data_IF_629391846553
#
_entry.id   IF_629391846553
#
_cell.length_a   1.000
_cell.length_b   1.000
_cell.length_c   1.000
_cell.angle_alpha   90.00
_cell.angle_beta   90.00
_cell.angle_gamma   90.00
#
_symmetry.space_group_name_H-M   'P 1'
#
loop_
_entity.id
_entity.type
_entity.pdbx_description
1 polymer ?
#
# COMPACT_ATOMS: atom_id res chain seq x y z
N UNK A 1 6.56 -43.84 35.93
CA UNK A 1 8.39 -44.83 35.49
C UNK A 1 8.38 -44.37 33.90
N UNK A 2 8.99 -44.46 33.44
CA UNK A 2 9.56 -44.98 31.85
C UNK A 2 9.65 -43.35 31.20
N UNK A 3 10.76 -42.67 31.25
CA UNK A 3 12.12 -42.62 30.11
C UNK A 3 11.94 -41.76 28.88
N UNK A 4 12.39 -40.83 28.53
CA UNK A 4 13.09 -40.02 28.02
C UNK A 4 13.91 -40.40 26.70
N UNK A 5 14.23 -39.10 26.24
CA UNK A 5 15.54 -38.61 25.45
C UNK A 5 15.26 -38.40 24.00
N UNK A 6 15.88 -37.81 23.25
CA UNK A 6 16.58 -37.73 21.84
C UNK A 6 16.27 -36.37 21.40
N UNK A 7 16.65 -35.50 20.30
CA UNK A 7 18.39 -35.37 20.45
C UNK A 7 18.23 -33.18 20.05
N UNK A 8 19.52 -32.96 20.23
CA UNK A 8 19.67 -31.51 19.85
C UNK A 8 20.64 -31.31 18.21
N UNK A 9 20.58 -30.85 17.57
CA UNK A 9 21.29 -30.30 16.33
C UNK A 9 21.30 -28.41 15.82
N UNK A 10 21.51 -27.92 16.12
CA UNK A 10 23.63 -27.17 16.13
C UNK A 10 23.94 -27.68 14.24
N UNK A 11 24.48 -26.53 14.55
CA UNK A 11 25.15 -25.73 12.89
C UNK A 11 24.37 -25.16 11.47
N UNK A 12 24.99 -24.23 11.63
CA UNK A 12 25.58 -23.59 11.37
C UNK A 12 25.89 -21.88 10.35
N UNK A 13 26.68 -21.01 11.01
CA UNK A 13 27.05 -19.99 10.36
C UNK A 13 27.23 -20.01 9.00
N UNK A 14 26.80 -19.55 7.73
CA UNK A 14 28.05 -19.03 6.66
C UNK A 14 27.47 -17.42 6.20
N UNK A 15 29.13 -17.08 6.29
CA UNK A 15 29.10 -15.71 6.18
C UNK A 15 29.66 -15.69 4.64
N UNK A 16 29.20 -15.04 3.68
CA UNK A 16 29.95 -14.62 2.54
C UNK A 16 30.69 -13.53 2.21
N UNK A 17 31.79 -13.57 2.15
CA UNK A 17 32.73 -11.80 2.15
C UNK A 17 33.01 -11.93 0.63
N UNK A 18 32.28 -11.48 -0.32
CA UNK A 18 32.65 -10.86 -1.54
C UNK A 18 33.89 -9.56 -1.92
N UNK A 19 35.00 -9.75 -1.80
CA UNK A 19 35.66 -9.21 -2.33
C UNK A 19 37.01 -9.75 -3.39
N UNK A 20 36.84 -9.02 -4.86
CA UNK A 20 37.45 -8.66 -5.90
C UNK A 20 37.62 -7.04 -6.96
N UNK A 21 38.25 -6.04 -6.49
CA UNK A 21 39.50 -6.21 -6.88
C UNK A 21 39.22 -5.37 -8.16
N UNK A 22 40.30 -4.07 -8.18
CA UNK A 22 40.24 -2.71 -9.26
C UNK A 22 41.70 -3.28 -10.28
N UNK A 23 41.15 -3.35 -11.06
CA UNK A 23 42.05 -3.48 -12.26
C UNK A 23 42.15 -1.80 -13.11
N UNK A 24 43.07 -1.36 -13.31
CA UNK A 24 43.97 -0.46 -13.65
C UNK A 24 45.07 -0.73 -14.30
N UNK A 25 45.30 -0.56 -16.08
CA UNK A 25 46.35 -0.69 -16.78
C UNK A 25 45.67 -0.19 -18.64
N UNK A 26 46.00 0.82 -19.20
CA UNK A 26 47.18 1.44 -19.12
C UNK A 26 47.92 1.11 -19.97
N UNK A 27 47.62 1.18 -21.35
CA UNK A 27 48.58 0.95 -22.56
C UNK A 27 48.83 2.00 -23.41
N UNK A 28 50.41 2.89 -23.55
CA UNK A 28 50.65 3.70 -24.47
C UNK A 28 51.44 3.18 -25.44
N UNK A 29 51.45 3.08 -26.74
CA UNK A 29 52.13 2.60 -27.52
C UNK A 29 51.71 3.50 -29.21
N UNK A 30 53.07 4.08 -29.13
CA UNK A 30 53.24 5.18 -31.11
C UNK A 30 53.38 4.05 -32.16
N UNK A 31 53.16 4.51 -33.34
CA UNK A 31 52.39 5.67 -34.02
C UNK A 31 52.59 5.08 -35.95
N UNK A 32 52.16 6.01 -36.16
CA UNK A 32 51.93 6.11 -37.77
C UNK A 32 51.13 5.69 -39.14
N UNK A 33 50.10 6.69 -39.10
CA UNK A 33 49.47 6.83 -40.32
C UNK A 33 48.97 6.23 -41.52
N UNK A 34 48.02 5.69 -41.99
CA UNK A 34 46.86 6.35 -42.94
C UNK A 34 45.67 6.29 -43.16
N UNK A 35 45.05 7.13 -43.21
CA UNK A 35 43.34 7.29 -42.89
C UNK A 35 42.55 6.74 -43.82
N UNK A 36 41.97 5.88 -43.63
CA UNK A 36 40.14 6.23 -43.84
C UNK A 36 39.29 5.50 -42.80
N UNK A 37 38.14 6.19 -42.56
CA UNK A 37 37.31 5.84 -41.91
C UNK A 37 36.76 4.69 -41.78
N UNK A 38 36.45 5.06 -40.11
CA UNK A 38 36.08 3.70 -39.47
C UNK A 38 35.08 4.48 -37.73
N UNK A 39 34.05 4.97 -37.75
CA UNK A 39 33.25 5.53 -36.66
C UNK A 39 34.26 5.26 -35.32
N UNK A 40 34.89 6.13 -34.63
CA UNK A 40 35.13 6.33 -33.53
C UNK A 40 33.89 6.15 -32.69
N UNK A 41 33.46 5.43 -31.74
CA UNK A 41 32.54 5.82 -30.97
C UNK A 41 32.72 6.38 -29.52
N UNK A 42 32.80 7.45 -29.84
CA UNK A 42 33.42 8.61 -28.78
C UNK A 42 32.74 8.02 -27.53
N UNK A 43 33.25 7.52 -26.38
CA UNK A 43 32.68 7.15 -24.94
C UNK A 43 32.44 8.59 -24.46
N UNK A 44 31.55 9.42 -25.41
CA UNK A 44 31.40 10.29 -24.00
C UNK A 44 30.64 10.24 -22.91
N UNK A 45 31.02 9.95 -22.16
CA UNK A 45 30.04 9.84 -20.32
C UNK A 45 29.72 11.17 -20.33
N UNK A 46 28.38 10.88 -21.47
CA UNK A 46 27.20 11.98 -21.15
C UNK A 46 26.89 11.89 -19.48
N UNK A 47 27.20 12.67 -18.44
CA UNK A 47 27.01 12.64 -17.04
C UNK A 47 25.57 12.55 -17.00
N UNK A 48 24.19 11.65 -17.33
CA UNK A 48 23.05 11.59 -17.40
C UNK A 48 22.66 12.05 -16.82
N UNK A 49 21.84 13.93 -17.01
CA UNK A 49 21.08 14.54 -16.36
C UNK A 49 19.91 13.85 -15.62
N UNK A 50 20.11 13.37 -13.91
CA UNK A 50 18.95 12.77 -13.40
C UNK A 50 17.60 13.61 -13.30
N UNK A 51 16.31 13.20 -14.34
CA UNK A 51 15.66 14.06 -14.57
C UNK A 51 14.59 13.94 -12.90
N UNK A 52 13.44 14.61 -12.88
CA UNK A 52 12.29 14.30 -11.99
C UNK A 52 11.34 13.39 -12.09
N UNK A 53 11.30 13.45 -13.79
CA UNK A 53 11.07 11.94 -13.95
C UNK A 53 11.57 10.51 -13.59
N UNK A 54 13.04 10.79 -14.11
CA UNK A 54 14.22 9.45 -13.58
C UNK A 54 13.97 9.18 -12.27
N UNK A 55 13.74 9.57 -11.00
CA UNK A 55 13.64 9.87 -9.78
C UNK A 55 12.27 9.31 -9.33
N UNK A 56 11.09 9.36 -10.17
CA UNK A 56 10.35 9.01 -9.89
C UNK A 56 9.90 7.83 -10.25
N UNK A 57 10.29 7.10 -11.77
CA UNK A 57 10.27 5.72 -11.95
C UNK A 57 11.44 5.06 -10.89
N UNK A 58 12.22 5.53 -10.65
CA UNK A 58 13.23 4.94 -9.32
C UNK A 58 12.01 4.73 -8.53
N UNK A 59 11.96 5.21 -7.60
CA UNK A 59 10.92 5.23 -6.95
C UNK A 59 9.35 4.24 -6.82
N UNK A 60 9.19 4.35 -8.18
CA UNK A 60 8.13 3.26 -8.55
C UNK A 60 8.62 1.71 -8.28
N UNK A 61 9.98 1.49 -9.01
CA UNK A 61 10.65 0.20 -8.55
C UNK A 61 10.43 0.06 -7.28
N UNK A 62 10.96 1.13 -6.21
CA UNK A 62 11.31 1.03 -4.99
C UNK A 62 9.99 0.08 -4.26
N UNK A 63 8.89 0.78 -4.61
CA UNK A 63 7.00 0.79 -4.26
C UNK A 63 7.08 -0.73 -5.10
N UNK A 64 7.63 -1.42 -5.59
CA UNK A 64 7.18 -2.51 -6.00
C UNK A 64 7.93 -3.49 -5.80
N UNK A 65 9.05 -3.19 -4.64
CA UNK A 65 10.29 -4.01 -4.13
C UNK A 65 9.46 -3.94 -2.87
N UNK A 66 8.54 -3.30 -1.83
CA UNK A 66 7.94 -3.23 -1.09
C UNK A 66 9.19 -1.79 -0.28
N UNK A 67 9.31 -1.14 -0.54
CA UNK A 67 10.56 -0.80 -0.34
C UNK A 67 10.07 1.36 0.14
N UNK A 68 8.83 1.36 0.68
CA UNK A 68 8.49 2.68 0.59
C UNK A 68 9.05 3.86 1.47
N UNK A 69 10.15 3.68 2.38
CA UNK A 69 10.70 4.54 2.90
C UNK A 69 11.35 5.03 1.45
N UNK A 70 12.63 4.09 1.14
CA UNK A 70 13.73 4.53 0.06
C UNK A 70 12.88 4.90 -1.18
N UNK A 71 11.57 4.82 -1.39
CA UNK A 71 10.95 5.58 -2.22
C UNK A 71 10.26 6.83 -2.10
N UNK A 72 9.90 7.12 -0.90
CA UNK A 72 9.80 8.57 -0.28
C UNK A 72 10.91 9.36 -0.31
N UNK A 73 12.65 8.81 0.04
CA UNK A 73 13.35 9.48 -0.01
C UNK A 73 13.75 9.80 -1.37
N UNK A 74 13.53 8.74 -2.16
CA UNK A 74 13.82 9.21 -3.84
C UNK A 74 12.94 10.50 -4.36
N UNK A 75 11.96 10.36 -4.16
CA UNK A 75 10.81 11.29 -4.55
C UNK A 75 11.17 12.99 -4.32
N UNK A 76 11.30 12.61 -2.71
CA UNK A 76 12.42 14.07 -1.95
C UNK A 76 13.08 14.05 -2.48
N UNK A 77 14.04 13.68 -3.19
CA UNK A 77 15.18 14.17 -3.85
C UNK A 77 15.25 14.86 -5.10
N UNK A 78 14.07 14.74 -5.54
CA UNK A 78 13.48 15.76 -6.88
C UNK A 78 13.97 17.10 -6.38
N UNK A 79 15.02 17.66 -7.30
CA UNK A 79 15.06 19.07 -7.32
C UNK A 79 14.33 20.43 -7.45
N UNK A 80 13.33 19.93 -8.17
CA UNK A 80 11.89 20.47 -8.49
C UNK A 80 10.64 19.58 -8.76
N UNK A 81 9.99 19.65 -7.54
CA UNK A 81 9.11 18.88 -7.70
C UNK A 81 7.93 19.49 -8.31
N UNK A 82 7.25 18.26 -8.95
CA UNK A 82 6.29 18.52 -10.08
C UNK A 82 5.04 18.19 -8.62
N UNK A 83 3.32 18.24 -9.59
CA UNK A 83 2.58 18.20 -8.99
C UNK A 83 2.65 16.50 -8.67
N UNK A 84 3.01 15.72 -9.35
CA UNK A 84 2.96 14.60 -9.69
C UNK A 84 4.45 13.36 -8.30
N UNK A 85 5.14 14.26 -8.38
CA UNK A 85 5.93 13.96 -7.06
C UNK A 85 5.27 13.82 -5.67
N UNK A 86 4.49 15.59 -5.62
CA UNK A 86 3.75 15.58 -4.27
C UNK A 86 3.06 14.66 -4.07
N UNK A 87 2.47 14.53 -5.09
CA UNK A 87 0.81 13.64 -4.74
C UNK A 87 1.70 12.29 -4.52
N UNK A 88 2.90 11.72 -5.10
CA UNK A 88 2.85 10.16 -4.56
C UNK A 88 3.83 10.27 -3.45
N UNK A 89 4.63 11.46 -3.28
CA UNK A 89 5.40 11.66 -1.85
C UNK A 89 3.92 11.72 -0.51
N UNK A 90 3.08 12.27 -1.24
CA UNK A 90 1.54 12.17 0.20
C UNK A 90 1.37 10.81 0.29
N UNK A 91 1.25 10.22 -0.89
CA UNK A 91 0.55 9.19 -0.83
C UNK A 91 1.60 7.56 0.10
N UNK A 92 3.22 7.95 -0.45
CA UNK A 92 3.80 7.14 0.10
C UNK A 92 3.68 7.12 2.08
N UNK A 93 3.44 8.65 2.04
CA UNK A 93 3.97 9.12 3.89
C UNK A 93 2.10 7.94 4.51
N UNK A 94 1.24 8.94 3.82
CA UNK A 94 0.04 8.19 3.63
C UNK A 94 -0.04 6.48 4.06
N UNK A 95 0.87 5.80 2.72
CA UNK A 95 0.77 4.53 2.98
C UNK A 95 1.60 4.20 4.06
N UNK A 96 2.84 4.43 4.30
CA UNK A 96 3.65 3.94 5.61
C UNK A 96 2.84 4.41 7.07
N UNK A 97 2.32 5.69 7.03
CA UNK A 97 1.50 5.91 8.24
C UNK A 97 0.28 4.68 8.39
N UNK A 98 -0.28 4.23 7.43
CA UNK A 98 -1.35 3.12 7.19
C UNK A 98 -0.51 1.85 7.70
N UNK A 99 0.14 1.44 7.10
CA UNK A 99 0.71 0.17 7.11
C UNK A 99 1.51 0.16 9.10
N UNK A 100 2.16 0.84 9.18
CA UNK A 100 2.30 1.07 10.16
C UNK A 100 1.65 0.92 11.86
N UNK A 101 0.16 1.68 11.38
CA UNK A 101 -0.93 1.52 11.84
C UNK A 101 -1.56 -0.04 11.72
N UNK A 102 -1.57 -0.58 10.99
CA UNK A 102 -2.00 -2.22 10.56
C UNK A 102 -0.96 -3.07 11.21
N UNK A 103 0.24 -2.76 11.23
CA UNK A 103 1.16 -3.50 12.00
C UNK A 103 0.72 -3.54 13.58
N UNK A 104 0.49 -2.63 13.97
CA UNK A 104 0.26 -2.48 15.43
C UNK A 104 -1.31 -2.72 15.49
N UNK A 105 -2.11 -3.21 14.68
CA UNK A 105 -3.66 -3.59 15.06
C UNK A 105 -4.41 -2.39 15.23
N UNK A 106 -4.29 -1.47 14.96
CA UNK A 106 -4.75 -0.36 14.87
C UNK A 106 -5.59 -0.18 13.27
N UNK A 107 -6.20 -1.18 13.02
CA UNK A 107 -7.23 -1.50 11.76
C UNK A 107 -7.67 -0.11 11.49
N UNK A 108 -8.68 0.76 12.46
CA UNK A 108 -9.54 2.34 11.93
C UNK A 108 -8.85 3.16 11.08
N UNK A 109 -7.80 3.17 12.07
CA UNK A 109 -6.56 4.58 11.80
C UNK A 109 -5.52 4.05 10.80
N UNK A 110 -5.18 2.44 10.63
CA UNK A 110 -4.74 2.12 9.19
C UNK A 110 -5.40 2.55 8.12
N UNK A 111 -7.07 2.55 8.05
CA UNK A 111 -8.17 2.80 7.08
C UNK A 111 -8.23 3.98 6.65
N UNK A 112 -8.32 5.45 7.63
CA UNK A 112 -8.11 6.36 7.63
C UNK A 112 -6.78 6.94 6.84
N UNK A 113 -5.48 6.49 7.09
CA UNK A 113 -4.37 7.47 7.11
C UNK A 113 -4.36 6.47 5.55
N UNK A 114 -4.84 5.54 4.81
CA UNK A 114 -4.83 5.08 3.78
C UNK A 114 -5.99 6.00 2.82
N UNK A 115 -6.91 6.28 3.29
CA UNK A 115 -7.68 7.07 2.51
C UNK A 115 -8.33 6.85 0.88
N UNK A 116 -7.25 8.00 0.04
CA UNK A 116 -7.50 7.60 -1.05
C UNK A 116 -5.76 7.70 -2.04
N UNK A 117 -5.99 7.17 -2.87
CA UNK A 117 -4.40 7.64 -3.53
C UNK A 117 -4.89 8.63 -4.45
N UNK A 118 -3.49 9.71 -4.55
CA UNK A 118 -3.72 10.73 -5.03
C UNK A 118 -2.95 11.11 -6.44
N UNK A 119 -1.97 10.28 -6.20
CA UNK A 119 -0.58 9.96 -7.44
C UNK A 119 -1.71 9.13 -8.69
N UNK A 120 -0.92 9.49 -9.66
CA UNK A 120 -1.17 8.03 -11.09
C UNK A 120 -0.24 7.04 -10.92
N UNK A 121 0.89 6.93 -9.97
CA UNK A 121 1.63 5.59 -9.98
C UNK A 121 0.63 4.63 -10.00
N UNK A 122 0.55 3.64 -10.44
CA UNK A 122 0.11 2.11 -10.92
C UNK A 122 0.21 1.49 -9.46
N UNK A 123 1.72 1.44 -9.04
CA UNK A 123 2.13 0.98 -8.24
C UNK A 123 2.28 1.06 -6.84
N UNK A 124 1.63 2.30 -6.60
CA UNK A 124 1.04 3.15 -5.49
C UNK A 124 -0.31 2.54 -5.14
N UNK A 125 -0.91 2.97 -6.03
CA UNK A 125 -2.58 2.15 -6.26
C UNK A 125 -2.58 0.97 -5.55
N UNK A 126 -1.67 -0.21 -6.65
CA UNK A 126 -1.94 -1.94 -6.18
C UNK A 126 -1.04 -2.01 -4.71
N UNK A 127 -0.40 -1.06 -4.28
CA UNK A 127 0.05 -1.42 -2.80
C UNK A 127 -1.21 -0.62 -1.94
N UNK A 128 -1.76 -0.13 -2.22
CA UNK A 128 -3.02 0.86 -1.29
C UNK A 128 -4.00 -0.10 -1.52
N UNK A 129 -4.64 -0.77 -2.87
CA UNK A 129 -5.44 -1.79 -3.12
C UNK A 129 -4.93 -2.95 -2.08
N UNK A 130 -3.88 -3.69 -1.76
CA UNK A 130 -3.28 -4.59 -1.30
C UNK A 130 -3.30 -4.70 0.70
N UNK A 131 -3.11 -3.16 0.74
CA UNK A 131 -2.94 -2.79 2.41
C UNK A 131 -4.79 -2.87 2.76
N UNK A 132 -5.19 -2.42 1.77
CA UNK A 132 -7.09 -2.07 1.99
C UNK A 132 -7.59 -3.66 2.16
N UNK A 133 -7.00 -4.50 1.00
CA UNK A 133 -8.01 -5.64 1.19
C UNK A 133 -7.20 -6.59 2.54
N UNK A 134 -6.17 -6.24 2.78
CA UNK A 134 -5.50 -6.81 4.21
C UNK A 134 -6.22 -6.28 5.65
N UNK A 135 -6.51 -5.32 5.44
CA UNK A 135 -7.29 -3.88 6.61
C UNK A 135 -8.57 -4.64 6.44
N UNK A 136 -9.41 -4.97 5.45
CA UNK A 136 -10.72 -5.37 5.39
C UNK A 136 -10.66 -7.08 5.51
N UNK A 137 -9.60 -7.56 5.73
CA UNK A 137 -9.86 -9.35 6.09
C UNK A 137 -9.14 -8.93 7.86
N UNK A 138 -8.83 -8.35 8.09
CA UNK A 138 -8.04 -7.99 9.66
C UNK A 138 -9.35 -7.08 10.59
N UNK A 139 -10.41 -6.60 10.13
CA UNK A 139 -11.35 -5.45 11.07
C UNK A 139 -12.19 -6.60 11.75
N UNK A 140 -12.44 -7.64 10.73
CA UNK A 140 -13.31 -8.95 11.54
C UNK A 140 -13.04 -9.20 12.85
N UNK A 141 -11.71 -9.25 13.22
CA UNK A 141 -11.09 -10.05 14.09
C UNK A 141 -11.22 -9.09 15.56
N UNK A 142 -11.82 -7.81 15.53
CA UNK A 142 -11.71 -7.29 16.07
C UNK A 142 -12.72 -6.94 16.88
N UNK A 143 -13.71 -6.54 16.58
CA UNK A 143 -15.00 -6.49 16.64
C UNK A 143 -15.95 -7.39 17.60
N UNK A 144 -15.13 -8.21 17.87
CA UNK A 144 -15.74 -9.71 19.26
C UNK A 144 -14.89 -9.01 20.69
N UNK A 145 -14.60 -8.14 20.74
CA UNK A 145 -14.01 -7.43 22.15
C UNK A 145 -14.85 -6.32 22.76
N UNK A 146 -15.92 -6.35 22.46
CA UNK A 146 -16.55 -4.43 22.79
C UNK A 146 -17.93 -5.13 23.76
N UNK A 147 -18.10 -6.24 23.89
CA UNK A 147 -19.25 -6.99 24.62
C UNK A 147 -19.44 -8.43 25.41
N UNK A 148 -18.50 -8.05 26.36
CA UNK A 148 -19.34 -8.81 27.66
C UNK A 148 -18.49 -8.51 28.44
N UNK A 149 -19.61 -7.84 29.51
CA UNK A 149 -19.76 -7.84 31.34
C UNK A 149 -20.51 -6.89 31.45
N UNK A 150 -22.18 -7.07 31.36
CA UNK A 150 -23.00 -8.04 32.56
C UNK A 150 -24.19 -8.13 32.10
N UNK A 151 -24.39 -9.68 32.91
CA UNK A 151 -25.65 -10.26 32.52
C UNK A 151 -26.94 -9.56 33.56
N UNK A 152 -28.25 -9.93 32.98
CA UNK A 152 -29.40 -10.76 33.04
C UNK A 152 -30.60 -10.46 32.42
N UNK A 153 -30.89 -11.95 31.78
CA UNK A 153 -32.43 -12.08 30.93
C UNK A 153 -33.31 -11.72 30.43
N UNK A 154 -32.83 -11.94 29.47
CA UNK A 154 -34.15 -12.79 28.90
C UNK A 154 -34.36 -13.57 27.76
N UNK A 155 -35.40 -14.62 27.36
CA UNK A 155 -35.12 -15.78 26.66
C UNK A 155 -35.67 -15.38 25.19
N UNK A 156 -34.72 -16.35 23.93
CA UNK A 156 -35.12 -16.41 22.90
C UNK A 156 -34.63 -15.48 21.59
N UNK A 157 -33.83 -15.93 20.99
CA UNK A 157 -33.34 -16.60 19.76
C UNK A 157 -32.40 -17.58 19.10
N UNK A 158 -32.42 -18.74 19.19
CA UNK A 158 -31.16 -19.61 18.64
C UNK A 158 -31.33 -19.75 16.85
N UNK A 159 -30.53 -18.39 16.46
CA UNK A 159 -29.99 -18.00 15.04
C UNK A 159 -29.48 -17.12 14.66
N UNK A 160 -28.02 -16.52 15.09
CA UNK A 160 -27.21 -16.14 14.72
C UNK A 160 -25.91 -15.80 14.99
N UNK A 161 -25.41 -17.19 14.84
CA UNK A 161 -23.57 -17.18 15.43
C UNK A 161 -22.74 -18.17 14.21
N UNK A 162 -23.18 -17.53 12.84
CA UNK A 162 -22.35 -17.72 11.74
C UNK A 162 -22.13 -17.47 10.73
N UNK A 163 -22.19 -15.83 10.92
CA UNK A 163 -22.50 -15.13 9.51
C UNK A 163 -20.82 -13.82 9.88
N UNK A 164 -20.46 -13.60 10.95
CA UNK A 164 -19.56 -12.82 11.19
C UNK A 164 -17.54 -13.16 10.81
N UNK A 165 -17.24 -14.49 10.56
CA UNK A 165 -16.58 -14.79 9.57
C UNK A 165 -16.34 -14.98 8.24
N UNK A 166 -17.59 -14.92 7.31
CA UNK A 166 -17.71 -14.52 6.41
C UNK A 166 -17.55 -13.48 5.36
N UNK A 167 -18.03 -12.23 6.23
CA UNK A 167 -17.97 -11.07 5.93
C UNK A 167 -16.44 -10.19 5.75
N UNK A 168 -15.36 -10.80 6.85
CA UNK A 168 -14.27 -10.35 6.19
C UNK A 168 -13.83 -10.72 5.12
N UNK A 169 -13.86 -11.97 5.21
CA UNK A 169 -13.38 -12.89 3.75
C UNK A 169 -13.67 -11.98 2.26
N UNK A 170 -15.36 -12.30 2.12
CA UNK A 170 -16.24 -11.26 1.28
C UNK A 170 -15.58 -9.86 1.28
N UNK A 171 -15.32 -8.95 2.26
CA UNK A 171 -15.02 -7.97 2.13
C UNK A 171 -13.50 -7.79 1.70
N UNK A 172 -12.34 -8.30 2.07
CA UNK A 172 -11.74 -8.77 1.48
C UNK A 172 -11.27 -8.73 0.01
N UNK A 173 -11.96 -9.65 -0.73
CA UNK A 173 -12.00 -10.14 -1.77
C UNK A 173 -12.90 -9.25 -2.87
N UNK A 174 -13.79 -8.23 -1.94
CA UNK A 174 -14.42 -7.01 -3.21
C UNK A 174 -13.71 -5.84 -3.04
N UNK A 175 -12.63 -5.21 -1.94
CA UNK A 175 -11.72 -4.37 -1.62
C UNK A 175 -10.30 -4.99 -2.64
N UNK A 176 -9.76 -6.28 -3.09
CA UNK A 176 -8.86 -6.66 -3.80
C UNK A 176 -9.43 -6.20 -5.26
N UNK A 177 -10.58 -6.43 -5.81
CA UNK A 177 -11.32 -6.57 -6.77
C UNK A 177 -11.78 -4.71 -7.13
N UNK A 178 -11.58 -4.42 -6.47
CA UNK A 178 -12.42 -2.66 -6.22
C UNK A 178 -10.50 -1.79 -6.80
N UNK A 179 -10.42 -1.19 -7.75
CA UNK A 179 -9.36 -0.09 -8.27
C UNK A 179 -9.60 0.97 -7.45
N UNK A 180 -8.32 1.48 -6.97
CA UNK A 180 -8.40 2.69 -6.26
C UNK A 180 -9.32 3.64 -6.91
N UNK A 181 -9.28 3.48 -8.16
CA UNK A 181 -9.69 4.76 -9.10
C UNK A 181 -11.21 4.91 -8.67
N UNK A 182 -11.60 3.87 -8.88
CA UNK A 182 -12.90 3.91 -8.36
C UNK A 182 -13.19 4.61 -6.75
N UNK A 183 -12.73 3.74 -6.13
CA UNK A 183 -12.67 4.66 -5.02
C UNK A 183 -12.79 6.16 -4.76
N UNK A 184 -11.19 6.64 -5.36
CA UNK A 184 -11.05 7.94 -5.39
C UNK A 184 -11.85 8.86 -6.04
N UNK A 185 -12.59 8.39 -7.34
CA UNK A 185 -13.57 9.24 -7.80
C UNK A 185 -14.92 9.18 -6.80
N UNK A 186 -15.17 8.01 -6.08
CA UNK A 186 -16.63 8.14 -5.17
C UNK A 186 -16.08 9.11 -3.94
N UNK A 187 -15.03 9.18 -3.59
CA UNK A 187 -14.34 9.85 -2.61
C UNK A 187 -14.54 11.35 -2.97
N UNK A 188 -14.16 11.52 -3.96
CA UNK A 188 -14.36 13.13 -4.84
C UNK A 188 -15.38 13.54 -4.50
N UNK A 189 -16.44 12.81 -5.63
CA UNK A 189 -17.87 12.92 -5.36
C UNK A 189 -18.54 13.21 -3.72
N UNK A 190 -18.41 12.81 -3.02
CA UNK A 190 -18.69 12.53 -1.95
C UNK A 190 -18.26 13.67 -0.76
N UNK A 191 -16.55 14.28 -1.40
CA UNK A 191 -15.71 14.74 -0.47
C UNK A 191 -15.02 13.98 0.91
N UNK A 192 -15.04 13.03 1.00
CA UNK A 192 -14.73 11.59 1.60
C UNK A 192 -13.26 12.00 1.07
N UNK A 193 -12.32 12.32 0.25
CA UNK A 193 -11.22 12.37 -0.47
C UNK A 193 -10.45 12.75 0.87
N UNK A 194 -10.50 13.21 2.09
CA UNK A 194 -9.53 14.20 2.56
C UNK A 194 -9.79 13.35 4.30
N UNK A 195 -8.50 14.03 5.05
CA UNK A 195 -7.50 12.92 5.71
C UNK A 195 -8.69 12.75 6.80
N UNK A 196 -8.85 11.75 7.53
CA UNK A 196 -9.27 10.64 8.79
C UNK A 196 -10.99 10.28 8.01
N UNK A 197 -11.23 10.19 6.82
CA UNK A 197 -12.12 9.27 6.15
C UNK A 197 -11.33 7.83 5.81
N UNK A 198 -12.23 7.03 6.17
CA UNK A 198 -12.12 5.36 5.71
C UNK A 198 -12.92 5.02 4.99
N UNK A 199 -12.41 4.19 3.50
CA UNK A 199 -13.59 4.14 2.89
C UNK A 199 -12.61 2.39 2.94
N UNK A 200 -14.36 1.60 2.86
CA UNK A 200 -14.15 0.14 3.05
C UNK A 200 -14.80 -0.27 1.66
N UNK A 201 -14.39 -1.20 0.53
CA UNK A 201 -15.68 -2.04 -0.39
C UNK A 201 -16.15 -2.98 0.06
N UNK A 202 -17.48 -3.18 0.51
CA UNK A 202 -17.91 -4.24 0.75
C UNK A 202 -19.08 -5.34 -0.13
N UNK A 203 -19.46 -4.57 -1.46
CA UNK A 203 -20.34 -5.41 -2.65
C UNK A 203 -19.47 -4.47 -3.74
N UNK A 204 -19.76 -5.86 -4.53
CA UNK A 204 -19.50 -5.11 -5.93
C UNK A 204 -20.54 -5.75 -7.00
N UNK A 205 -21.45 -5.11 -8.16
CA UNK A 205 -22.12 -5.61 -8.56
C UNK A 205 -21.98 -4.94 -10.43
N UNK A 206 -21.12 -5.94 -11.09
CA UNK A 206 -20.95 -4.91 -12.13
C UNK A 206 -20.02 -3.42 -11.76
N UNK A 207 -21.05 -2.85 -12.26
CA UNK A 207 -20.54 -1.36 -12.14
C UNK A 207 -20.70 -0.35 -10.96
N UNK A 208 -21.71 -1.24 -10.23
CA UNK A 208 -22.33 -0.74 -8.58
C UNK A 208 -21.50 -1.14 -7.68
N UNK A 209 -21.17 -0.05 -6.90
CA UNK A 209 -20.09 -0.61 -5.75
C UNK A 209 -20.91 -0.40 -4.58
N UNK A 210 -20.65 -1.10 -3.39
CA UNK A 210 -20.96 -0.65 -1.65
C UNK A 210 -20.14 -0.46 -1.43
N UNK A 211 -20.01 0.76 -0.93
CA UNK A 211 -18.88 1.36 0.31
C UNK A 211 -19.47 1.51 1.40
N UNK A 212 -18.65 1.45 2.69
CA UNK A 212 -18.97 1.80 4.00
C UNK A 212 -17.89 2.60 4.37
N UNK A 213 -18.36 4.03 4.78
CA UNK A 213 -17.50 4.93 5.18
C UNK A 213 -17.39 5.58 6.75
N UNK A 214 -16.13 5.59 6.89
CA UNK A 214 -16.01 5.44 8.25
C UNK A 214 -14.90 6.82 8.96
N UNK A 215 -15.12 7.46 9.74
CA UNK A 215 -14.66 8.77 10.35
C UNK A 215 -14.00 8.68 11.43
N UNK A 216 -12.61 8.84 11.43
CA UNK A 216 -12.19 8.88 12.71
C UNK A 216 -12.36 9.99 13.86
N UNK A 217 -12.24 9.99 14.98
CA UNK A 217 -12.44 10.65 15.82
C UNK A 217 -11.09 11.76 16.42
N UNK A 218 -11.45 12.56 16.98
CA UNK A 218 -10.29 13.59 17.03
C UNK A 218 -9.11 13.19 17.63
N UNK A 219 -9.09 11.84 17.97
CA UNK A 219 -7.66 11.78 18.83
C UNK A 219 -7.01 10.65 17.76
N UNK A 220 -7.79 10.29 16.57
CA UNK A 220 -7.26 9.29 15.67
C UNK A 220 -7.14 7.72 16.04
N UNK A 221 -8.37 7.24 17.06
CA UNK A 221 -7.96 5.96 17.79
C UNK A 221 -9.18 4.91 17.04
N UNK A 222 -10.39 5.25 17.01
CA UNK A 222 -11.68 4.78 16.62
C UNK A 222 -12.09 5.57 15.36
N UNK A 223 -12.70 4.93 14.51
CA UNK A 223 -13.60 5.26 13.40
C UNK A 223 -15.11 5.00 13.46
N UNK A 224 -15.69 6.01 13.47
CA UNK A 224 -17.15 6.00 13.52
C UNK A 224 -17.41 5.71 12.04
N UNK A 225 -19.06 4.83 12.05
CA UNK A 225 -19.39 4.63 10.75
C UNK A 225 -20.35 6.16 11.18
N UNK A 226 -19.41 6.65 9.51
CA UNK A 226 -20.40 7.63 8.80
C UNK A 226 -21.98 7.46 8.02
N UNK A 227 -21.50 6.55 7.13
CA UNK A 227 -22.45 5.82 6.26
C UNK A 227 -22.39 4.46 5.18
N UNK A 228 -23.30 4.09 4.54
CA UNK A 228 -23.24 2.84 3.71
C UNK A 228 -23.79 3.16 2.26
N UNK A 229 -22.91 3.73 1.58
CA UNK A 229 -23.09 3.98 0.12
C UNK A 229 -23.13 3.60 -0.73
N UNK A 230 -24.29 3.21 -1.77
CA UNK A 230 -23.89 2.75 -3.68
C UNK A 230 -23.73 3.50 -4.15
N UNK A 231 -22.35 2.88 -5.12
CA UNK A 231 -22.49 4.22 -5.71
C UNK A 231 -22.02 3.42 -7.85
N UNK A 232 -22.59 3.68 -8.72
CA UNK A 232 -22.28 3.54 -10.07
C UNK A 232 -21.58 4.12 -10.17
N UNK A 233 -20.23 3.39 -10.98
CA UNK A 233 -19.07 4.26 -11.51
C UNK A 233 -19.42 4.54 -13.08
N UNK A 234 -20.28 4.19 -13.76
CA UNK A 234 -20.74 4.59 -15.11
C UNK A 234 -21.11 6.09 -14.85
N UNK A 235 -22.41 5.55 -13.85
CA UNK A 235 -23.36 6.89 -14.18
C UNK A 235 -22.72 8.35 -13.39
N UNK A 236 -21.64 7.84 -11.97
CA UNK A 236 -21.25 8.53 -10.82
C UNK A 236 -22.65 8.99 -9.79
N UNK A 237 -24.06 8.31 -9.97
CA UNK A 237 -25.12 8.16 -9.37
C UNK A 237 -24.45 7.88 -7.37
N UNK A 238 -24.57 8.36 -6.55
CA UNK A 238 -24.74 7.74 -5.53
C UNK A 238 -25.47 7.96 -4.53
N UNK A 239 -26.30 6.83 -3.78
CA UNK A 239 -27.30 6.60 -2.62
C UNK A 239 -26.36 6.34 -1.45
N UNK A 240 -27.19 7.06 -0.24
CA UNK A 240 -26.54 6.62 0.59
C UNK A 240 -28.23 5.71 1.49
N UNK A 241 -27.64 4.52 1.87
CA UNK A 241 -28.42 3.20 2.15
C UNK A 241 -28.76 3.21 3.98
N UNK A 242 -27.47 3.54 4.62
CA UNK A 242 -27.57 3.54 6.00
C UNK A 242 -26.57 4.88 6.90
#
# INVERSE_FOLDING_TARGET
MNRSFFKKAMVGTAALATVLSLAACGSKGASSSSSSSTNESSSTSSKKTVTAADKIAAAEKLIEQGKYQQALDEVNSVTKSTSESRALATDLQNYIAAKKAYNNGNYDQALTNLNTASSSSSAIKEAYQSLRSKIAAAESSSSTTSSSATSSATSATTAAATSSSSSSAANASVAQSTSEDVIDAFATKMGFNQQGYGIIPVQKNGSVYRFEVRQNNQDNTVANLIGIYEYNAETGSVTKIS
#
